data_IF_768387286085
#
_entry.id   IF_768387286085
#
_cell.length_a   1.000
_cell.length_b   1.000
_cell.length_c   1.000
_cell.angle_alpha   90.00
_cell.angle_beta   90.00
_cell.angle_gamma   90.00
#
_symmetry.space_group_name_H-M   'P 1'
#
loop_
_entity.id
_entity.type
_entity.pdbx_description
1 polymer ?
#
# COMPACT_ATOMS: atom_id res chain seq x y z
N UNK A 1 -7.98 38.60 15.52
CA UNK A 1 -6.79 39.75 14.64
C UNK A 1 -5.99 38.62 13.71
N UNK A 2 -5.55 37.92 14.22
CA UNK A 2 -3.90 37.12 14.02
C UNK A 2 -4.41 36.12 12.57
N UNK A 3 -5.40 35.53 12.77
CA UNK A 3 -5.99 34.99 11.54
C UNK A 3 -6.40 35.84 10.36
N UNK A 4 -7.13 36.74 10.57
CA UNK A 4 -7.19 37.89 9.39
C UNK A 4 -6.30 38.35 8.86
N UNK A 5 -5.17 39.03 9.60
CA UNK A 5 -3.70 39.73 9.34
C UNK A 5 -3.64 38.53 8.64
N UNK A 6 -3.00 37.01 8.53
CA UNK A 6 -2.78 36.15 8.19
C UNK A 6 -3.63 35.93 6.46
N UNK A 7 -4.60 36.20 6.62
CA UNK A 7 -5.38 35.82 5.61
C UNK A 7 -5.04 37.26 4.41
N UNK A 8 -5.20 38.14 5.13
CA UNK A 8 -4.78 39.72 4.18
C UNK A 8 -3.22 39.42 3.91
N UNK A 9 -2.52 39.21 4.54
CA UNK A 9 -1.08 39.04 4.16
C UNK A 9 -1.06 37.51 2.93
N UNK A 10 -1.84 36.48 2.74
CA UNK A 10 -2.39 35.55 2.23
C UNK A 10 -2.53 35.92 0.13
N UNK A 11 -3.77 36.96 0.44
CA UNK A 11 -4.23 37.86 -0.55
C UNK A 11 -3.43 38.86 -0.85
N UNK A 12 -2.26 39.76 -0.29
CA UNK A 12 -1.58 40.44 -0.86
C UNK A 12 -0.81 39.85 -1.49
N UNK A 13 0.25 38.25 -0.96
CA UNK A 13 0.92 37.96 -2.01
C UNK A 13 0.48 37.02 -2.99
N UNK A 14 -0.20 36.81 -3.00
CA UNK A 14 -1.19 35.77 -4.50
C UNK A 14 -1.61 37.06 -5.53
N UNK A 15 -1.81 38.08 -4.90
CA UNK A 15 -2.27 39.41 -6.14
C UNK A 15 -1.01 39.64 -6.96
N UNK A 16 0.26 40.02 -5.78
CA UNK A 16 1.16 40.40 -6.25
C UNK A 16 2.06 39.24 -7.41
N UNK A 17 1.87 37.97 -6.72
CA UNK A 17 2.52 36.63 -7.27
C UNK A 17 1.59 35.54 -7.62
N UNK A 18 0.79 35.84 -8.74
CA UNK A 18 -0.11 34.87 -8.23
C UNK A 18 -0.18 33.32 -9.62
N UNK A 19 0.85 33.06 -9.69
CA UNK A 19 1.60 31.76 -10.61
C UNK A 19 2.72 31.21 -9.58
N UNK A 20 3.14 31.39 -8.22
CA UNK A 20 3.63 31.27 -7.32
C UNK A 20 3.21 30.29 -6.62
N UNK A 21 3.97 28.95 -6.00
CA UNK A 21 3.03 28.05 -5.33
C UNK A 21 2.87 28.39 -3.89
N UNK A 22 1.73 27.73 -3.49
CA UNK A 22 0.99 27.92 -2.25
C UNK A 22 2.28 27.63 -0.87
N UNK A 23 3.41 26.76 -1.21
CA UNK A 23 4.50 26.82 -0.30
C UNK A 23 5.55 28.04 -0.35
N UNK A 24 5.61 28.93 -1.83
CA UNK A 24 5.95 29.96 -1.41
C UNK A 24 5.78 30.99 -0.51
N UNK A 25 4.12 31.04 -1.10
CA UNK A 25 3.73 31.84 0.08
C UNK A 25 3.12 31.85 1.50
N UNK A 26 3.30 30.73 1.64
CA UNK A 26 3.19 30.02 3.30
C UNK A 26 4.92 30.71 3.76
N UNK A 27 5.45 30.71 3.04
CA UNK A 27 6.93 30.37 3.62
C UNK A 27 7.65 32.18 3.93
N UNK A 28 6.60 32.78 3.23
CA UNK A 28 6.65 34.46 3.02
C UNK A 28 6.04 35.25 4.28
N UNK A 29 4.37 34.94 4.17
CA UNK A 29 4.01 34.81 5.34
C UNK A 29 4.39 34.55 6.69
N UNK A 30 4.99 33.36 6.90
CA UNK A 30 5.78 32.30 8.15
C UNK A 30 6.81 33.18 8.40
N UNK A 31 7.62 33.67 7.87
CA UNK A 31 9.00 34.51 7.93
C UNK A 31 8.61 36.14 8.27
N UNK A 32 7.33 36.16 8.23
CA UNK A 32 6.97 37.68 8.89
C UNK A 32 6.40 37.55 9.99
N UNK A 33 5.47 36.76 10.33
CA UNK A 33 5.06 36.14 12.15
C UNK A 33 5.84 35.29 12.57
N UNK A 34 6.62 34.59 11.97
CA UNK A 34 7.30 33.81 12.92
C UNK A 34 8.37 34.86 13.73
N UNK A 35 7.95 34.49 15.15
CA UNK A 35 9.04 35.60 15.75
C UNK A 35 9.80 34.78 17.20
N UNK A 36 10.26 33.17 16.91
CA UNK A 36 10.45 32.45 17.47
C UNK A 36 11.53 32.59 18.09
N UNK A 37 12.74 33.17 16.67
CA UNK A 37 13.92 33.37 16.91
C UNK A 37 13.65 34.47 18.38
N UNK A 38 13.34 35.66 17.90
CA UNK A 38 13.30 36.76 18.48
C UNK A 38 12.83 36.26 20.20
N UNK A 39 11.69 35.77 19.99
CA UNK A 39 11.53 35.09 21.93
C UNK A 39 12.44 34.00 22.76
N UNK A 40 13.21 33.20 21.29
CA UNK A 40 14.14 32.88 22.01
C UNK A 40 14.97 33.40 22.62
N UNK A 41 15.49 34.69 21.63
CA UNK A 41 16.88 35.86 22.29
C UNK A 41 16.39 36.62 24.13
N UNK A 42 15.36 36.75 24.22
CA UNK A 42 14.65 37.40 25.27
C UNK A 42 14.61 36.35 26.21
N UNK A 43 14.82 34.96 26.19
CA UNK A 43 15.26 33.84 27.17
C UNK A 43 16.86 34.25 27.66
N UNK A 44 17.28 33.23 29.22
CA UNK A 44 18.79 33.30 29.24
C UNK A 44 19.03 32.11 28.51
N UNK A 45 20.66 32.11 28.77
CA UNK A 45 21.31 31.63 27.77
C UNK A 45 21.22 30.15 28.28
N UNK A 46 20.80 29.24 29.45
CA UNK A 46 20.67 28.12 30.26
C UNK A 46 19.29 27.59 29.47
N UNK A 47 18.36 28.48 29.97
CA UNK A 47 16.63 27.69 29.04
C UNK A 47 16.86 27.64 27.73
N UNK A 48 17.36 28.80 26.92
CA UNK A 48 17.60 28.51 26.01
C UNK A 48 18.37 27.35 24.74
N UNK A 49 19.26 26.95 25.62
CA UNK A 49 20.46 25.39 25.29
C UNK A 49 19.01 24.14 25.50
N UNK A 50 18.46 24.50 27.01
CA UNK A 50 17.50 23.63 27.08
C UNK A 50 16.44 23.49 26.39
N UNK A 51 15.81 24.45 25.62
CA UNK A 51 14.61 24.59 24.87
C UNK A 51 14.82 24.18 23.53
N UNK A 52 15.88 23.92 22.85
CA UNK A 52 17.07 23.68 21.64
C UNK A 52 17.19 22.07 22.28
N UNK A 53 17.71 21.67 23.08
CA UNK A 53 17.45 20.11 23.29
C UNK A 53 16.35 19.70 23.31
N UNK A 54 15.51 20.25 23.97
CA UNK A 54 13.95 19.57 23.81
C UNK A 54 13.17 19.59 22.53
N UNK A 55 13.78 20.44 21.50
CA UNK A 55 13.13 20.55 20.40
C UNK A 55 13.77 19.68 19.55
N UNK A 56 15.22 19.59 19.50
CA UNK A 56 15.86 18.22 18.70
C UNK A 56 15.40 16.96 19.22
N UNK A 57 15.19 16.62 20.59
CA UNK A 57 14.66 15.41 20.45
C UNK A 57 13.33 14.81 20.21
N UNK A 58 12.58 16.38 20.50
CA UNK A 58 11.31 15.95 19.90
C UNK A 58 10.73 15.54 18.06
N UNK A 59 11.92 16.95 17.91
CA UNK A 59 11.94 16.57 16.20
C UNK A 59 12.46 15.29 15.47
N UNK A 60 13.27 14.89 16.30
CA UNK A 60 13.55 13.41 15.92
C UNK A 60 12.76 12.38 16.41
N UNK A 61 12.06 12.18 17.26
CA UNK A 61 10.55 11.90 17.49
C UNK A 61 9.82 11.69 16.42
N UNK A 62 8.93 13.04 16.34
CA UNK A 62 8.19 12.99 15.14
C UNK A 62 8.75 12.85 13.77
N UNK A 63 9.61 12.99 13.62
CA UNK A 63 10.72 12.18 12.33
C UNK A 63 11.01 10.61 12.18
N UNK A 64 10.95 10.05 13.16
CA UNK A 64 10.45 8.98 13.16
C UNK A 64 9.61 8.24 13.52
N UNK A 65 8.22 8.85 14.10
CA UNK A 65 7.08 8.75 13.90
C UNK A 65 6.17 8.60 12.35
N UNK A 66 7.05 9.77 11.79
CA UNK A 66 6.31 9.65 9.91
C UNK A 66 7.01 8.65 9.29
N UNK A 67 8.87 8.08 9.54
CA UNK A 67 8.93 7.41 8.74
C UNK A 67 8.40 5.93 8.91
N UNK A 68 7.66 5.46 10.02
CA UNK A 68 7.12 4.42 10.75
C UNK A 68 6.12 4.70 9.90
N UNK A 69 5.28 5.52 10.21
CA UNK A 69 3.92 5.83 9.51
C UNK A 69 4.28 5.68 7.93
N UNK A 70 4.97 6.33 7.15
CA UNK A 70 5.35 5.91 5.93
C UNK A 70 5.77 4.35 5.29
N UNK A 71 6.44 3.88 6.47
CA UNK A 71 6.36 2.44 6.03
C UNK A 71 5.61 1.67 5.79
N UNK A 72 4.29 1.43 6.70
CA UNK A 72 2.95 0.73 6.93
C UNK A 72 2.40 1.05 5.75
N UNK A 73 2.26 2.61 5.34
CA UNK A 73 1.26 3.06 4.24
C UNK A 73 2.05 2.61 2.61
N UNK A 74 3.51 2.19 2.63
CA UNK A 74 4.03 1.87 1.48
C UNK A 74 3.92 0.29 1.85
N UNK A 75 4.15 -0.41 2.84
CA UNK A 75 3.14 -2.21 2.91
C UNK A 75 1.92 -2.54 2.76
N UNK A 76 1.07 -1.35 3.03
CA UNK A 76 0.14 -1.57 2.65
C UNK A 76 -0.32 -1.24 1.17
N UNK A 77 -0.02 -0.37 0.42
CA UNK A 77 0.12 -0.45 -0.83
C UNK A 77 0.36 -1.46 -1.49
N UNK A 78 1.66 -1.79 -1.03
CA UNK A 78 2.65 -3.04 -1.75
C UNK A 78 1.50 -4.18 -1.31
N UNK A 79 0.85 -4.86 -0.61
CA UNK A 79 -0.22 -5.73 -0.55
C UNK A 79 -1.24 -5.83 -1.13
N UNK A 80 -1.97 -4.39 -1.22
CA UNK A 80 -2.90 -4.06 -2.38
C UNK A 80 -2.18 -4.42 -3.80
N UNK A 81 -1.65 -3.76 -4.08
CA UNK A 81 -0.79 -3.99 -5.47
C UNK A 81 -0.38 -5.48 -5.76
N UNK A 82 0.26 -6.21 -4.99
CA UNK A 82 -0.14 -7.69 -4.93
C UNK A 82 -1.35 -8.47 -5.28
N UNK A 83 -2.29 -8.02 -4.44
CA UNK A 83 -3.48 -8.82 -4.43
C UNK A 83 -4.30 -8.41 -6.01
N UNK A 84 -4.22 -7.19 -6.29
CA UNK A 84 -4.56 -6.21 -8.04
C UNK A 84 -3.71 -7.10 -8.69
N UNK A 85 -2.63 -7.31 -9.26
CA UNK A 85 -1.57 -8.44 -9.72
C UNK A 85 -2.01 -9.45 -10.19
N UNK A 86 -2.26 -10.37 -8.52
CA UNK A 86 -2.81 -11.87 -8.41
C UNK A 86 -4.53 -11.84 -9.05
N UNK A 87 -5.01 -10.72 -9.08
CA UNK A 87 -6.45 -10.96 -9.77
C UNK A 87 -6.13 -10.56 -11.23
N UNK A 88 -5.86 -9.84 -11.70
CA UNK A 88 -5.55 -9.42 -12.67
C UNK A 88 -4.96 -10.58 -13.29
N UNK A 89 -3.56 -11.14 -13.11
CA UNK A 89 -3.20 -12.58 -13.50
C UNK A 89 -4.15 -13.87 -13.81
N UNK A 90 -5.12 -14.17 -12.92
CA UNK A 90 -5.58 -15.24 -12.75
C UNK A 90 -6.85 -15.10 -13.61
N UNK A 91 -7.29 -13.73 -13.88
CA UNK A 91 -8.39 -13.48 -15.37
C UNK A 91 -7.44 -13.76 -16.56
N UNK A 92 -6.30 -13.69 -16.32
CA UNK A 92 -5.51 -13.09 -17.94
C UNK A 92 -5.48 -14.72 -17.63
N UNK A 93 -5.06 -15.83 -16.96
CA UNK A 93 -4.43 -17.45 -16.95
C UNK A 93 -6.44 -17.76 -17.81
N UNK A 94 -7.43 -17.84 -16.80
CA UNK A 94 -8.62 -17.51 -17.36
C UNK A 94 -8.97 -17.32 -18.75
N UNK A 95 -8.48 -16.49 -19.47
CA UNK A 95 -8.93 -16.07 -20.75
C UNK A 95 -8.30 -16.49 -22.14
N UNK A 96 -6.80 -16.95 -21.29
CA UNK A 96 -5.92 -17.88 -21.68
C UNK A 96 -6.57 -19.15 -22.35
N UNK A 97 -6.90 -19.93 -21.16
CA UNK A 97 -7.37 -21.21 -20.86
C UNK A 97 -8.77 -21.77 -21.63
N UNK A 98 -9.92 -20.56 -21.80
CA UNK A 98 -10.53 -20.50 -22.48
C UNK A 98 -10.66 -20.72 -24.08
N UNK A 99 -9.28 -19.59 -24.69
CA UNK A 99 -8.79 -19.35 -25.72
C UNK A 99 -8.14 -20.64 -26.41
N UNK A 100 -7.37 -21.77 -25.69
CA UNK A 100 -6.80 -22.69 -25.87
C UNK A 100 -8.00 -23.88 -26.13
N UNK A 101 -8.89 -23.74 -25.30
CA UNK A 101 -9.69 -24.84 -25.04
C UNK A 101 -10.46 -24.75 -26.43
N UNK A 102 -10.77 -23.19 -27.04
CA UNK A 102 -11.36 -23.24 -27.95
C UNK A 102 -10.68 -22.89 -29.12
N UNK A 103 -9.16 -23.20 -29.51
CA UNK A 103 -8.65 -23.16 -30.68
C UNK A 103 -8.40 -24.83 -30.72
N UNK A 104 -8.24 -25.77 -29.80
CA UNK A 104 -8.15 -27.25 -29.79
C UNK A 104 -9.55 -27.81 -30.38
N UNK A 105 -11.05 -27.34 -30.09
CA UNK A 105 -12.30 -27.90 -30.15
C UNK A 105 -12.37 -26.71 -32.20
N UNK A 106 -11.91 -25.99 -32.57
CA UNK A 106 -12.25 -25.24 -33.59
C UNK A 106 -11.15 -25.41 -34.58
N UNK A 107 -10.36 -26.09 -34.49
CA UNK A 107 -8.94 -27.16 -34.90
C UNK A 107 -8.20 -25.68 -35.88
N UNK A 108 -7.90 -24.73 -34.80
CA UNK A 108 -7.03 -23.38 -35.62
C UNK A 108 -7.85 -21.81 -35.73
N UNK A 109 -8.89 -21.80 -35.60
CA UNK A 109 -9.25 -20.33 -36.03
C UNK A 109 -9.17 -19.13 -34.48
N UNK A 110 -8.17 -19.50 -33.99
CA UNK A 110 -8.11 -18.20 -32.75
C UNK A 110 -7.29 -16.93 -33.22
N UNK A 111 -7.82 -15.88 -32.73
CA UNK A 111 -7.63 -14.63 -33.00
C UNK A 111 -6.39 -14.33 -32.34
N UNK A 112 -5.79 -15.38 -31.22
CA UNK A 112 -4.65 -15.07 -30.92
C UNK A 112 -3.29 -15.38 -31.31
N UNK A 113 -2.55 -14.24 -31.76
CA UNK A 113 -0.68 -14.45 -32.81
C UNK A 113 -0.38 -15.48 -31.97
N UNK A 114 -0.65 -15.81 -30.92
CA UNK A 114 0.30 -16.93 -30.21
C UNK A 114 -0.11 -18.45 -30.81
N UNK A 115 -1.16 -18.63 -31.26
CA UNK A 115 -1.70 -19.93 -31.66
C UNK A 115 -2.15 -19.98 -32.86
N UNK A 116 -1.63 -19.05 -33.75
CA UNK A 116 -2.15 -18.99 -35.35
C UNK A 116 -0.67 -20.22 -36.22
N UNK A 117 -0.23 -20.68 -35.67
CA UNK A 117 1.08 -21.55 -36.06
C UNK A 117 1.40 -23.17 -34.92
N UNK A 118 0.21 -23.52 -34.58
CA UNK A 118 0.31 -24.48 -33.50
C UNK A 118 0.10 -25.98 -34.60
N UNK A 119 1.39 -26.59 -34.54
CA UNK A 119 1.48 -28.01 -35.23
C UNK A 119 0.83 -28.98 -34.68
N UNK A 120 0.58 -30.21 -35.34
CA UNK A 120 -0.49 -31.07 -35.16
C UNK A 120 0.10 -32.21 -33.85
N UNK A 121 1.30 -32.31 -33.49
CA UNK A 121 2.39 -32.92 -32.36
C UNK A 121 1.84 -32.13 -31.09
N UNK A 122 2.03 -30.48 -31.29
CA UNK A 122 1.51 -29.69 -30.14
C UNK A 122 -0.02 -29.86 -29.70
N UNK A 123 -0.96 -29.57 -30.66
CA UNK A 123 -1.73 -29.90 -30.23
C UNK A 123 -2.38 -31.13 -29.64
N UNK A 124 -1.55 -32.25 -29.90
CA UNK A 124 -2.14 -33.57 -29.27
C UNK A 124 -1.09 -33.33 -27.75
N UNK A 125 -0.15 -32.81 -27.79
CA UNK A 125 0.47 -32.52 -25.74
C UNK A 125 -0.78 -31.85 -25.67
N UNK A 126 -1.00 -30.16 -25.93
CA UNK A 126 -2.17 -29.66 -25.30
C UNK A 126 -3.46 -30.30 -25.38
N UNK A 127 -4.09 -31.28 -26.30
CA UNK A 127 -5.06 -32.23 -25.65
C UNK A 127 -4.77 -32.81 -24.55
N UNK A 128 -3.94 -33.77 -24.37
CA UNK A 128 -3.43 -34.67 -23.21
C UNK A 128 -3.36 -33.69 -21.75
N UNK A 129 -2.39 -32.03 -21.73
CA UNK A 129 -2.53 -31.65 -21.18
C UNK A 129 -3.84 -30.97 -20.45
N UNK A 130 -4.72 -30.94 -20.94
CA UNK A 130 -5.86 -30.23 -20.99
C UNK A 130 -7.31 -31.08 -20.34
N UNK A 131 -6.98 -32.38 -20.80
CA UNK A 131 -7.91 -33.87 -20.19
C UNK A 131 -7.64 -34.47 -18.94
N UNK A 132 -6.43 -34.20 -18.98
CA UNK A 132 -5.84 -34.51 -17.24
C UNK A 132 -6.21 -33.31 -16.14
N UNK A 133 -7.33 -31.94 -16.49
CA UNK A 133 -7.95 -31.01 -15.74
C UNK A 133 -6.91 -30.24 -15.06
N UNK A 134 -5.69 -30.87 -14.71
CA UNK A 134 -4.71 -30.00 -14.33
C UNK A 134 -3.74 -29.67 -14.97
N UNK A 135 -3.70 -28.49 -15.50
CA UNK A 135 -2.83 -27.68 -15.80
C UNK A 135 -1.64 -27.04 -14.48
N UNK A 136 -1.29 -28.08 -14.15
CA UNK A 136 -0.81 -27.91 -12.30
C UNK A 136 0.26 -28.76 -12.82
N UNK A 137 1.59 -27.86 -13.07
CA UNK A 137 3.15 -28.23 -12.85
C UNK A 137 4.09 -29.32 -13.53
N UNK A 138 3.76 -29.94 -14.41
CA UNK A 138 5.16 -30.67 -15.05
C UNK A 138 6.11 -29.64 -15.93
N UNK A 139 6.07 -28.71 -16.60
CA UNK A 139 6.72 -27.95 -17.39
C UNK A 139 6.93 -26.84 -16.92
N UNK A 140 6.02 -26.30 -16.55
CA UNK A 140 6.28 -24.21 -16.06
C UNK A 140 6.56 -24.11 -14.07
N UNK A 141 7.55 -24.22 -14.25
CA UNK A 141 8.12 -23.91 -12.65
C UNK A 141 6.93 -22.60 -11.84
N UNK A 142 5.96 -23.43 -11.73
CA UNK A 142 4.70 -22.63 -10.76
C UNK A 142 5.78 -22.33 -9.54
N UNK A 143 6.23 -21.10 -9.38
CA UNK A 143 5.90 -20.76 -7.78
C UNK A 143 5.18 -20.91 -7.15
N UNK A 144 4.82 -22.04 -6.10
CA UNK A 144 3.99 -22.37 -5.64
C UNK A 144 3.18 -21.26 -4.47
N UNK A 145 2.07 -20.57 -5.06
CA UNK A 145 1.47 -20.02 -3.70
C UNK A 145 1.11 -21.27 -2.42
N UNK A 146 1.85 -21.09 -1.84
CA UNK A 146 1.30 -21.57 -0.32
C UNK A 146 -0.10 -20.82 0.10
N UNK A 147 -1.17 -21.69 -0.53
CA UNK A 147 -2.54 -21.14 -0.39
C UNK A 147 -1.89 -22.01 1.62
N UNK A 148 -2.27 -21.22 2.65
CA UNK A 148 -1.98 -21.89 3.87
C UNK A 148 -3.09 -22.94 4.60
N UNK A 149 -2.60 -24.25 4.00
CA UNK A 149 -3.55 -25.33 4.50
C UNK A 149 -3.50 -24.84 5.80
N UNK A 150 -4.45 -23.90 5.96
CA UNK A 150 -5.85 -24.70 7.42
C UNK A 150 -6.32 -25.89 6.65
N UNK A 151 -6.18 -26.85 7.62
CA UNK A 151 -7.09 -28.04 7.80
C UNK A 151 -8.65 -27.78 7.44
N UNK A 152 -9.74 -28.53 6.93
CA UNK A 152 -11.01 -28.44 7.15
C UNK A 152 -11.51 -28.37 8.09
N UNK A 153 -11.88 -27.59 8.49
CA UNK A 153 -13.00 -27.30 10.04
C UNK A 153 -14.27 -27.28 8.95
N UNK A 154 -15.19 -28.34 9.19
CA UNK A 154 -16.56 -28.76 8.54
C UNK A 154 -17.39 -27.01 9.18
N UNK A 155 -18.00 -26.85 8.12
CA UNK A 155 -18.59 -25.14 8.32
C UNK A 155 -19.93 -25.30 9.06
N UNK A 156 -20.26 -26.34 9.59
CA UNK A 156 -21.44 -26.70 10.10
C UNK A 156 -21.41 -26.46 11.74
N UNK A 157 -20.50 -26.62 12.30
CA UNK A 157 -19.74 -26.30 13.75
C UNK A 157 -19.23 -24.76 14.10
N UNK A 158 -18.73 -24.12 13.42
CA UNK A 158 -17.86 -22.89 13.59
C UNK A 158 -19.14 -21.63 14.16
N UNK A 159 -19.22 -21.63 15.60
CA UNK A 159 -20.31 -20.75 16.24
C UNK A 159 -19.20 -19.40 15.91
N UNK A 160 -19.50 -18.57 15.35
CA UNK A 160 -18.91 -16.93 15.33
C UNK A 160 -18.71 -16.87 16.39
N UNK A 161 -18.27 -16.20 17.02
CA UNK A 161 -17.40 -16.23 18.41
C UNK A 161 -17.49 -14.70 17.71
N UNK A 162 -18.31 -13.49 18.34
CA UNK A 162 -18.19 -12.17 17.96
C UNK A 162 -17.00 -11.29 19.08
N UNK A 163 -15.42 -11.99 19.15
CA UNK A 163 -14.77 -11.14 20.02
C UNK A 163 -14.94 -9.81 19.55
N UNK A 164 -15.71 -8.94 20.40
CA UNK A 164 -15.63 -7.48 20.59
C UNK A 164 -14.33 -6.74 20.97
N UNK A 165 -14.13 -5.78 19.75
CA UNK A 165 -12.77 -4.93 19.92
C UNK A 165 -12.42 -4.27 20.98
N UNK A 166 -13.55 -3.96 22.24
CA UNK A 166 -13.03 -3.35 23.53
C UNK A 166 -12.38 -4.78 24.07
N UNK A 167 -12.18 -5.65 23.96
CA UNK A 167 -11.51 -6.72 24.42
C UNK A 167 -10.17 -7.09 24.11
N UNK A 168 -9.96 -7.14 22.96
CA UNK A 168 -8.85 -7.07 22.20
C UNK A 168 -8.09 -5.35 22.91
N UNK A 169 -8.69 -4.68 22.48
CA UNK A 169 -8.03 -3.24 22.96
C UNK A 169 -7.44 -3.25 24.50
N UNK A 170 -8.30 -3.74 25.22
CA UNK A 170 -7.81 -4.11 26.73
C UNK A 170 -6.83 -4.75 26.92
N UNK A 171 -6.56 -5.94 26.74
CA UNK A 171 -5.78 -7.35 26.66
C UNK A 171 -4.17 -6.63 26.03
N UNK A 172 -4.57 -5.66 25.06
CA UNK A 172 -2.93 -5.05 24.77
C UNK A 172 -2.69 -3.63 25.86
N UNK A 173 -3.51 -3.19 26.14
CA UNK A 173 -3.34 -2.24 27.36
C UNK A 173 -2.52 -2.99 28.55
N UNK A 174 -2.67 -3.90 28.74
CA UNK A 174 -2.55 -4.90 30.03
C UNK A 174 -1.45 -5.69 29.56
N UNK A 175 -0.90 -5.48 28.62
CA UNK A 175 0.67 -6.28 28.19
C UNK A 175 0.84 -7.71 28.13
N UNK A 176 -0.27 -8.44 28.35
CA UNK A 176 -0.43 -10.21 28.49
C UNK A 176 0.07 -10.66 27.17
N UNK A 177 0.55 -10.27 26.60
CA UNK A 177 0.78 -10.84 24.84
C UNK A 177 2.69 -10.97 24.51
N UNK A 178 3.26 -11.83 25.45
CA UNK A 178 4.62 -11.55 24.87
C UNK A 178 4.66 -12.51 23.84
N UNK A 179 5.47 -12.15 23.06
CA UNK A 179 5.79 -12.54 21.17
C UNK A 179 7.09 -13.19 21.96
N UNK A 180 6.95 -14.65 21.05
CA UNK A 180 8.33 -15.59 21.36
C UNK A 180 8.71 -15.41 19.84
#
# INVERSE_FOLDING_TARGET
>A
MEAERILGMLDFFLRRAPNATFGFLDSKIKARVNKTLTWLDEKTLPEQEDLIQFVIRRGALACQASKNFNNLLYEEIGKRCAKANLKKERLERKRLEKDIKRAIAENAKTTNPLFVNIDEKQKRILGVILKNGNLIGQLLSHKWELDDGYWKVNEDEAEDIDISQEGVIADLILKDLEFI
#
